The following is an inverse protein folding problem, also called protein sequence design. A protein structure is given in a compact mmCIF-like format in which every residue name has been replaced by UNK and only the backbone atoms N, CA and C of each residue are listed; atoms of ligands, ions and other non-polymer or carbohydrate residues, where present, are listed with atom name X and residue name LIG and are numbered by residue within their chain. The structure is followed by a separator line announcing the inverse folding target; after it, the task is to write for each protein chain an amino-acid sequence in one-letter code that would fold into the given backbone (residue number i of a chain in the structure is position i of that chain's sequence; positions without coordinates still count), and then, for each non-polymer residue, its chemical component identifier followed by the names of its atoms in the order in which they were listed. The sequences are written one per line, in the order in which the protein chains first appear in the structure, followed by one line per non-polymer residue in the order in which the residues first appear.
data_IF_387945688657
#
_entry.id   IF_387945688657
#
_cell.length_a   1.000
_cell.length_b   1.000
_cell.length_c   1.000
_cell.angle_alpha   90.00
_cell.angle_beta   90.00
_cell.angle_gamma   90.00
#
_symmetry.space_group_name_H-M   'P 1'
#
loop_
_entity.id
_entity.type
_entity.pdbx_description
1 polymer ?
#
# COMPACT_ATOMS: atom_id res chain seq x y z
N UNK A 1 -32.89 18.36 -23.68
CA UNK A 1 -32.40 18.54 -22.46
C UNK A 1 -32.11 17.71 -21.80
N UNK A 2 -30.66 17.75 -21.91
CA UNK A 2 -30.08 16.92 -20.73
C UNK A 2 -30.18 15.71 -20.03
N UNK A 3 -29.35 14.67 -19.69
CA UNK A 3 -28.01 14.68 -19.73
C UNK A 3 -27.70 12.89 -19.97
N UNK A 4 -26.65 12.57 -20.73
CA UNK A 4 -26.13 11.11 -20.38
C UNK A 4 -25.20 10.96 -19.71
N UNK A 5 -25.21 10.08 -18.48
CA UNK A 5 -23.76 10.03 -17.66
C UNK A 5 -23.05 8.73 -18.40
N UNK A 6 -22.23 8.80 -18.48
CA UNK A 6 -21.04 7.73 -19.09
C UNK A 6 -20.84 7.01 -17.67
N UNK A 7 -21.47 5.89 -17.65
CA UNK A 7 -20.00 4.74 -17.12
C UNK A 7 -19.24 3.70 -17.88
N UNK A 8 -17.66 4.00 -17.33
CA UNK A 8 -16.70 3.28 -18.10
C UNK A 8 -16.62 2.01 -17.22
N UNK A 9 -17.48 1.15 -17.54
CA UNK A 9 -17.01 -0.09 -17.27
C UNK A 9 -16.11 -1.02 -17.94
N UNK A 10 -14.81 -1.14 -17.43
CA UNK A 10 -13.66 -1.62 -18.51
C UNK A 10 -13.85 -3.07 -17.73
N UNK A 11 -14.84 -3.92 -18.81
CA UNK A 11 -14.46 -5.59 -18.73
C UNK A 11 -12.95 -5.85 -19.16
N UNK A 12 -12.67 -6.53 -18.58
CA UNK A 12 -11.33 -7.42 -18.76
C UNK A 12 -11.91 -8.90 -19.71
N UNK A 13 -11.65 -8.33 -20.28
CA UNK A 13 -12.28 -10.06 -21.37
C UNK A 13 -11.00 -11.03 -21.53
N UNK A 14 -10.84 -12.42 -20.66
CA UNK A 14 -10.04 -13.22 -20.84
C UNK A 14 -10.51 -14.26 -22.22
N UNK A 15 -9.52 -14.01 -23.42
CA UNK A 15 -9.88 -14.66 -24.53
C UNK A 15 -8.95 -15.98 -24.50
N UNK A 16 -9.47 -17.49 -24.64
CA UNK A 16 -9.04 -18.43 -24.79
C UNK A 16 -8.64 -18.49 -25.85
N UNK A 17 -7.64 -18.86 -26.85
CA UNK A 17 -7.21 -19.42 -27.77
C UNK A 17 -5.96 -19.63 -28.44
N UNK A 18 -5.63 -20.64 -28.94
CA UNK A 18 -4.03 -20.41 -29.79
C UNK A 18 -2.83 -20.53 -29.55
N UNK A 19 -2.11 -21.49 -29.42
CA UNK A 19 -0.57 -21.76 -29.38
C UNK A 19 0.18 -21.11 -30.82
N UNK A 20 0.60 -20.01 -30.66
CA UNK A 20 1.68 -19.51 -31.34
C UNK A 20 2.81 -19.05 -30.40
N UNK A 21 4.39 -19.69 -31.32
CA UNK A 21 5.05 -19.02 -30.58
C UNK A 21 5.48 -17.70 -30.65
N UNK A 22 4.92 -16.71 -30.55
CA UNK A 22 5.31 -15.20 -30.75
C UNK A 22 5.94 -14.85 -29.33
N UNK A 23 6.99 -13.90 -29.84
CA UNK A 23 8.05 -13.20 -29.07
C UNK A 23 7.00 -12.13 -28.15
N UNK A 24 6.34 -12.40 -27.00
CA UNK A 24 5.49 -11.56 -26.20
C UNK A 24 6.51 -10.60 -25.39
N UNK A 25 6.63 -9.77 -26.05
CA UNK A 25 6.80 -8.62 -25.46
C UNK A 25 5.79 -8.69 -24.43
N UNK A 26 5.41 -9.19 -23.42
CA UNK A 26 5.17 -8.35 -22.12
C UNK A 26 6.06 -6.84 -22.12
N UNK A 27 4.48 -5.57 -22.68
CA UNK A 27 5.09 -4.40 -22.14
C UNK A 27 4.49 -4.37 -20.72
N UNK A 28 5.40 -4.49 -20.04
CA UNK A 28 5.11 -4.23 -18.37
C UNK A 28 4.49 -2.98 -18.23
N UNK A 29 3.68 -2.51 -17.88
CA UNK A 29 2.85 -1.17 -17.53
C UNK A 29 4.05 -0.81 -16.70
N UNK A 30 4.82 0.57 -16.62
CA UNK A 30 6.29 0.89 -16.01
C UNK A 30 5.05 2.25 -15.46
N UNK A 31 4.54 2.11 -14.20
CA UNK A 31 3.97 2.76 -13.14
C UNK A 31 4.71 3.21 -11.99
N UNK A 32 5.34 4.02 -13.06
CA UNK A 32 6.36 4.86 -11.41
C UNK A 32 5.45 5.31 -10.33
N UNK A 33 5.67 4.88 -8.98
CA UNK A 33 5.13 5.88 -7.69
C UNK A 33 5.52 6.98 -7.87
N UNK A 34 4.22 8.06 -7.97
CA UNK A 34 3.71 9.38 -7.83
C UNK A 34 4.94 9.90 -6.98
N UNK A 35 5.60 10.63 -7.36
CA UNK A 35 6.78 11.16 -5.77
C UNK A 35 5.54 12.16 -5.19
N UNK A 36 5.92 12.11 -3.83
CA UNK A 36 5.29 13.10 -2.73
C UNK A 36 3.83 12.39 -2.32
N UNK A 37 3.11 11.27 -3.00
CA UNK A 37 1.92 10.97 -2.78
C UNK A 37 1.33 10.00 -1.16
N UNK A 38 2.60 9.18 -1.64
CA UNK A 38 2.89 8.15 -0.84
C UNK A 38 3.80 8.62 0.91
N UNK A 39 3.66 7.79 2.02
CA UNK A 39 4.24 7.78 3.26
C UNK A 39 5.18 6.87 3.22
N UNK A 40 6.36 6.35 4.25
CA UNK A 40 6.64 5.29 4.31
C UNK A 40 6.73 5.05 6.19
N UNK A 41 6.52 4.36 6.76
CA UNK A 41 6.19 4.31 8.11
C UNK A 41 7.29 2.97 8.26
N UNK A 42 8.60 3.17 9.23
CA UNK A 42 9.33 3.04 9.98
C UNK A 42 9.06 1.86 10.60
N UNK A 43 9.04 0.17 10.45
CA UNK A 43 8.75 -0.59 11.70
C UNK A 43 9.42 -1.22 12.68
N UNK A 44 10.85 -0.78 12.32
CA UNK A 44 12.39 -1.33 12.97
C UNK A 44 13.23 -0.45 11.96
N UNK A 45 14.61 -0.56 13.06
CA UNK A 45 15.44 0.50 13.30
C UNK A 45 15.94 -0.11 11.60
N UNK A 46 16.19 1.08 10.80
CA UNK A 46 16.40 1.07 9.40
C UNK A 46 17.89 1.42 8.94
N UNK A 47 18.56 0.72 8.17
CA UNK A 47 20.19 1.02 7.39
C UNK A 47 19.17 1.61 6.41
N UNK A 48 19.55 2.53 5.78
CA UNK A 48 19.74 2.84 4.47
C UNK A 48 20.64 2.82 3.24
N UNK A 49 20.33 3.01 1.98
CA UNK A 49 21.78 3.19 0.96
C UNK A 49 21.69 4.09 0.17
N UNK A 50 22.55 4.66 -0.53
CA UNK A 50 22.46 5.34 -1.40
C UNK A 50 22.05 4.90 -2.69
N UNK A 51 21.97 5.58 -4.12
CA UNK A 51 21.39 4.63 -5.83
C UNK A 51 22.10 3.66 -6.01
N UNK A 52 23.60 3.60 -5.55
CA UNK A 52 24.30 2.74 -6.34
C UNK A 52 24.73 1.40 -5.13
N UNK A 53 23.99 1.41 -4.03
CA UNK A 53 23.81 0.58 -3.07
C UNK A 53 24.26 0.57 -1.61
N UNK A 54 25.24 1.63 -1.98
CA UNK A 54 26.22 1.50 -0.61
C UNK A 54 25.28 2.15 0.47
N UNK A 55 25.74 1.43 1.99
CA UNK A 55 25.12 1.78 3.03
C UNK A 55 25.71 3.63 3.44
N UNK A 56 24.42 4.55 3.29
CA UNK A 56 24.61 5.54 4.47
C UNK A 56 24.98 5.97 5.49
N UNK A 57 25.79 6.75 6.15
CA UNK A 57 25.41 7.22 8.09
C UNK A 57 24.16 7.33 8.60
N UNK A 58 22.83 7.54 7.14
CA UNK A 58 21.20 7.97 7.81
C UNK A 58 20.83 6.61 8.29
N UNK A 59 20.49 6.54 9.50
CA UNK A 59 19.62 5.27 10.39
C UNK A 59 18.15 6.04 10.67
N UNK A 60 17.17 5.13 10.20
CA UNK A 60 16.12 5.43 10.43
C UNK A 60 15.70 4.95 12.19
N UNK A 61 14.89 5.54 13.06
CA UNK A 61 14.33 5.12 14.10
C UNK A 61 13.27 4.27 13.86
N UNK A 62 12.49 3.52 14.28
CA UNK A 62 11.46 2.63 14.92
C UNK A 62 10.03 3.79 15.02
N UNK A 63 9.12 3.58 14.14
CA UNK A 63 8.12 4.50 14.87
C UNK A 63 8.25 6.29 13.59
N UNK A 64 9.36 6.20 12.91
CA UNK A 64 9.54 7.57 11.78
C UNK A 64 8.92 7.24 10.60
N UNK A 65 8.66 8.03 10.59
CA UNK A 65 7.73 8.73 8.64
C UNK A 65 8.26 9.35 7.81
N UNK A 66 8.47 9.19 6.29
CA UNK A 66 8.78 9.64 5.68
C UNK A 66 8.06 9.60 4.47
N UNK A 67 8.57 10.56 3.41
CA UNK A 67 7.32 11.22 2.52
C UNK A 67 8.37 10.01 1.23
N UNK A 68 7.90 9.16 0.50
CA UNK A 68 8.49 8.36 -0.98
C UNK A 68 8.26 9.45 -1.82
N UNK A 69 9.53 9.64 -2.85
CA UNK A 69 9.94 9.94 -3.95
C UNK A 69 9.99 9.37 -4.78
N UNK A 70 10.49 8.11 -4.71
CA UNK A 70 10.23 7.56 -5.94
C UNK A 70 10.99 6.06 -5.36
N UNK A 71 10.54 4.69 -6.28
CA UNK A 71 11.28 3.55 -5.89
C UNK A 71 12.45 3.01 -7.01
N UNK A 72 12.85 2.03 -6.24
CA UNK A 72 14.13 1.14 -7.11
C UNK A 72 14.54 -0.31 -6.79
N UNK A 73 14.93 -0.47 -8.01
CA UNK A 73 14.90 -2.13 -7.37
C UNK A 73 16.30 -2.31 -7.68
N UNK A 74 16.85 -3.00 -7.05
CA UNK A 74 18.36 -3.91 -6.47
C UNK A 74 18.62 -4.83 -6.34
N UNK A 75 18.40 -5.71 -7.70
CA UNK A 75 18.22 -7.39 -7.60
C UNK A 75 16.92 -7.49 -7.44
N UNK A 76 16.46 -8.27 -6.36
CA UNK A 76 14.73 -8.63 -6.14
C UNK A 76 15.00 -8.12 -5.03
N UNK A 77 15.37 -7.00 -4.83
CA UNK A 77 14.64 -5.99 -3.35
C UNK A 77 14.57 -4.72 -3.82
N UNK A 78 13.50 -4.20 -2.96
CA UNK A 78 12.70 -3.00 -3.42
C UNK A 78 13.18 -1.72 -2.69
N UNK A 79 13.31 -1.00 -2.99
CA UNK A 79 13.77 0.45 -1.96
C UNK A 79 13.35 1.17 -2.06
N UNK A 80 12.37 2.69 -1.24
CA UNK A 80 11.86 3.75 -1.62
C UNK A 80 13.48 4.76 -1.05
N UNK A 81 12.98 5.66 -1.73
CA UNK A 81 13.84 6.76 -1.72
C UNK A 81 13.22 7.79 -0.75
N UNK A 82 13.91 8.42 0.19
CA UNK A 82 12.89 9.27 0.97
C UNK A 82 13.75 10.89 1.26
N UNK A 83 15.21 10.47 1.09
CA UNK A 83 15.85 11.93 0.31
C UNK A 83 17.50 12.02 -0.35
N UNK A 84 17.52 12.45 -1.17
CA UNK A 84 18.96 12.58 -1.86
C UNK A 84 19.93 11.58 -1.60
N UNK A 85 20.13 10.78 -2.09
CA UNK A 85 20.80 9.19 -1.30
C UNK A 85 20.47 8.73 -0.13
N UNK A 86 19.35 8.62 -0.08
CA UNK A 86 18.57 7.81 1.12
C UNK A 86 17.68 6.90 0.48
N UNK A 87 18.01 5.72 0.89
CA UNK A 87 16.87 5.01 0.33
C UNK A 87 16.84 4.15 1.45
N UNK A 88 15.60 3.62 1.77
CA UNK A 88 15.01 2.42 2.72
C UNK A 88 14.99 0.94 1.95
N UNK A 89 15.14 -0.01 2.37
CA UNK A 89 14.79 -1.12 1.97
C UNK A 89 13.12 -1.52 2.24
N UNK A 90 11.95 -1.80 1.45
CA UNK A 90 10.76 -2.49 1.87
C UNK A 90 10.29 -2.94 3.18
N UNK A 91 11.29 -3.80 3.57
CA UNK A 91 10.99 -4.72 4.42
C UNK A 91 11.21 -3.76 6.14
N UNK A 92 12.06 -3.49 6.04
CA UNK A 92 12.30 -2.11 6.77
C UNK A 92 10.94 -1.47 7.59
N UNK A 93 9.79 -1.40 6.95
CA UNK A 93 8.64 -0.72 7.09
C UNK A 93 7.64 -1.25 6.03
N UNK A 94 6.63 -0.08 6.18
CA UNK A 94 5.44 -0.04 5.05
C UNK A 94 5.38 0.94 4.96
N UNK A 95 4.95 1.20 2.70
CA UNK A 95 4.27 2.00 2.23
C UNK A 95 2.86 2.48 2.93
N UNK A 96 2.40 3.65 2.83
CA UNK A 96 0.43 4.25 2.77
C UNK A 96 0.26 5.39 2.01
N UNK A 97 -0.91 5.37 1.89
CA UNK A 97 -1.54 6.65 1.46
C UNK A 97 -2.06 7.60 2.61
N UNK A 98 -1.10 8.55 2.86
CA UNK A 98 -2.07 9.09 3.99
C UNK A 98 -3.52 9.93 3.53
N UNK A 99 -4.37 8.95 4.28
CA UNK A 99 -6.04 9.76 4.49
C UNK A 99 -6.81 10.10 5.50
N UNK A 100 -7.29 10.58 5.70
CA UNK A 100 -8.15 11.20 7.49
C UNK A 100 -9.02 10.99 7.09
N UNK A 101 -10.10 10.31 8.01
CA UNK A 101 -11.61 10.43 8.21
C UNK A 101 -11.78 9.48 9.23
N UNK A 102 -13.25 9.53 9.41
CA UNK A 102 -13.89 8.56 10.14
C UNK A 102 -14.67 7.35 9.23
N UNK A 103 -14.68 6.47 9.85
CA UNK A 103 -14.89 4.74 9.46
C UNK A 103 -16.16 4.60 10.11
N UNK A 104 -17.34 4.33 9.51
CA UNK A 104 -17.82 3.45 9.97
C UNK A 104 -18.11 1.54 9.84
N UNK A 105 -17.92 0.85 10.60
CA UNK A 105 -18.55 -0.77 10.24
C UNK A 105 -19.65 -1.19 9.69
N UNK A 106 -19.89 -1.15 8.50
CA UNK A 106 -20.90 -1.30 7.52
C UNK A 106 -21.24 -3.01 7.82
N UNK A 107 -20.58 -4.09 8.02
CA UNK A 107 -20.74 -4.84 8.53
C UNK A 107 -21.95 -5.64 9.61
N UNK A 108 -22.70 -6.41 9.25
CA UNK A 108 -23.90 -6.94 10.25
C UNK A 108 -22.97 -7.88 11.35
N UNK A 109 -21.90 -8.14 11.19
CA UNK A 109 -20.85 -8.96 12.15
C UNK A 109 -19.96 -7.88 12.04
N UNK A 110 -18.92 -8.39 13.28
CA UNK A 110 -17.69 -7.85 13.88
C UNK A 110 -16.60 -7.88 12.47
N UNK A 111 -16.22 -6.92 12.07
CA UNK A 111 -15.46 -6.49 11.44
C UNK A 111 -13.72 -7.07 11.84
N UNK A 112 -13.29 -8.45 11.27
CA UNK A 112 -11.65 -8.51 11.00
C UNK A 112 -10.80 -7.74 11.40
N UNK A 113 -9.56 -7.47 11.93
CA UNK A 113 -8.59 -6.51 11.79
C UNK A 113 -7.30 -7.34 11.21
N UNK A 114 -6.53 -6.45 10.71
CA UNK A 114 -5.11 -7.23 9.59
C UNK A 114 -4.11 -6.45 10.37
N UNK A 115 -2.59 -6.73 10.15
CA UNK A 115 -1.71 -6.07 10.03
C UNK A 115 -1.31 -5.59 8.68
N UNK A 116 0.06 -4.43 9.37
CA UNK A 116 0.66 -4.12 7.97
C UNK A 116 0.57 -4.86 6.98
N UNK A 117 0.76 -6.37 7.23
CA UNK A 117 1.55 -7.49 6.80
C UNK A 117 0.28 -8.01 5.78
N UNK A 118 -1.11 -7.55 5.82
CA UNK A 118 -2.32 -8.26 5.87
C UNK A 118 -2.71 -9.27 6.57
N UNK A 119 -1.69 -10.13 7.61
CA UNK A 119 -1.93 -10.43 8.08
C UNK A 119 -3.38 -10.54 9.56
N UNK A 120 -4.02 -11.51 9.34
CA UNK A 120 -5.16 -11.65 10.68
C UNK A 120 -4.59 -11.73 12.00
N UNK A 121 -5.75 -10.59 12.97
CA UNK A 121 -5.49 -10.58 13.79
C UNK A 121 -7.12 -10.94 14.68
N UNK A 122 -6.73 -11.86 15.43
CA UNK A 122 -7.68 -13.40 15.80
C UNK A 122 -7.97 -12.70 17.34
N UNK A 123 -7.44 -12.15 18.33
CA UNK A 123 -7.92 -11.55 19.48
C UNK A 123 -8.73 -10.22 19.57
N UNK A 124 -9.10 -9.82 18.41
CA UNK A 124 -9.76 -8.65 18.70
C UNK A 124 -10.75 -7.94 16.76
N UNK A 125 -11.79 -7.90 16.98
CA UNK A 125 -12.34 -7.22 15.94
C UNK A 125 -13.45 -5.85 15.98
N UNK A 126 -14.12 -5.05 15.17
CA UNK A 126 -14.54 -3.66 15.50
C UNK A 126 -15.80 -4.21 15.11
N UNK A 127 -16.80 -3.54 16.19
CA UNK A 127 -18.20 -4.30 16.52
C UNK A 127 -18.69 -3.34 15.65
N UNK A 128 -20.20 -3.88 14.70
CA UNK A 128 -21.13 -3.51 13.87
C UNK A 128 -21.37 -2.05 14.25
N UNK A 129 -21.32 -1.52 13.05
CA UNK A 129 -21.59 0.71 13.98
C UNK A 129 -20.92 1.30 14.69
N UNK A 130 -19.65 0.75 14.80
CA UNK A 130 -19.10 1.28 15.80
C UNK A 130 -17.92 2.50 15.10
N UNK A 131 -17.62 3.75 15.01
CA UNK A 131 -17.02 4.39 14.51
C UNK A 131 -15.44 4.20 15.04
N UNK A 132 -14.64 4.80 13.74
CA UNK A 132 -12.97 5.11 13.92
C UNK A 132 -12.62 5.93 13.45
N UNK A 133 -11.88 6.42 13.43
CA UNK A 133 -10.52 7.86 13.24
C UNK A 133 -9.60 6.68 12.60
N UNK A 134 -9.36 7.04 11.16
CA UNK A 134 -7.94 6.33 10.37
C UNK A 134 -7.59 7.83 9.96
N UNK A 135 -6.05 7.64 9.68
CA UNK A 135 -5.32 8.48 9.03
C UNK A 135 -4.52 7.78 7.94
N UNK A 136 -4.44 7.09 7.18
CA UNK A 136 -3.91 6.22 6.45
C UNK A 136 -3.99 4.77 5.76
N UNK A 137 -4.51 4.76 4.70
CA UNK A 137 -4.94 3.60 3.70
C UNK A 137 -3.69 2.69 3.32
N UNK A 138 -3.25 1.36 3.69
CA UNK A 138 -2.59 0.39 2.86
C UNK A 138 -3.19 -0.55 1.69
N UNK A 139 -2.16 -0.96 0.74
CA UNK A 139 -2.64 -2.08 -0.51
C UNK A 139 -1.62 -3.04 0.07
N UNK A 140 -2.22 -4.11 0.12
CA UNK A 140 -1.45 -5.65 0.77
C UNK A 140 -2.26 -6.56 0.00
N UNK A 141 -1.67 -7.21 -0.61
CA UNK A 141 -2.20 -8.52 -1.68
C UNK A 141 -3.26 -8.55 -2.27
N UNK A 142 -3.10 -7.50 -2.87
CA UNK A 142 -4.56 -6.90 -4.14
C UNK A 142 -5.90 -6.36 -3.10
N UNK A 143 -5.40 -5.98 -1.70
CA UNK A 143 -6.77 -5.57 -1.10
C UNK A 143 -6.15 -4.30 0.16
N UNK A 144 -7.22 -3.55 0.13
CA UNK A 144 -7.13 -2.09 0.38
C UNK A 144 -7.39 -2.10 2.04
N UNK A 145 -6.71 -1.36 2.60
CA UNK A 145 -6.88 -1.75 4.06
C UNK A 145 -6.96 -0.01 4.66
N UNK A 146 -7.93 0.30 5.49
CA UNK A 146 -7.29 1.70 6.76
C UNK A 146 -7.10 1.31 8.26
N UNK A 147 -6.30 2.09 8.66
CA UNK A 147 -6.01 2.27 9.58
C UNK A 147 -6.88 2.72 10.85
N UNK A 148 -6.72 1.54 11.44
CA UNK A 148 -7.61 1.68 13.04
C UNK A 148 -7.05 1.88 14.29
N UNK A 149 -5.76 1.37 14.39
CA UNK A 149 -5.23 1.49 15.84
C UNK A 149 -3.25 1.49 15.26
N UNK A 150 -2.65 1.59 15.77
CA UNK A 150 -0.91 0.74 15.88
C UNK A 150 -1.35 -0.59 15.08
N UNK A 151 -0.51 -0.53 13.67
CA UNK A 151 -0.48 -1.94 13.40
C UNK A 151 -1.92 -2.61 13.23
N UNK A 152 -2.63 -1.94 13.28
CA UNK A 152 -4.28 -2.58 13.09
C UNK A 152 -5.03 -1.88 12.12
N UNK A 153 -5.16 -2.54 10.78
CA UNK A 153 -6.21 -2.25 9.94
C UNK A 153 -8.00 -2.89 9.79
N UNK A 154 -8.38 -2.64 9.08
CA UNK A 154 -9.71 -2.92 8.43
C UNK A 154 -9.62 -2.69 6.96
N UNK A 155 -10.38 -3.59 6.06
CA UNK A 155 -10.69 -3.99 4.97
C UNK A 155 -11.52 -2.93 4.70
N UNK A 156 -11.68 -2.15 3.68
CA UNK A 156 -12.20 -1.11 3.27
C UNK A 156 -13.56 -1.15 2.33
N UNK A 157 -13.71 -2.43 2.50
CA UNK A 157 -14.94 -3.24 1.89
C UNK A 157 -16.44 -3.61 3.21
N UNK A 158 -15.62 -3.26 4.36
CA UNK A 158 -16.19 -3.54 5.96
C UNK A 158 -16.51 -1.84 6.44
N UNK A 159 -15.98 -0.98 5.86
CA UNK A 159 -16.54 0.31 6.43
C UNK A 159 -17.10 1.41 4.84
N UNK A 160 -17.22 2.93 5.28
CA UNK A 160 -18.00 3.60 4.71
C UNK A 160 -17.32 4.65 4.49
#
# INVERSE_FOLDING_TARGET
MKKFVAYLSVTVSLLFGALALENTTTAKADSTLPSGRYDFAVTQKAQTTDMQGHVTPVILDTGTVWKVNSEFYHGNQTYFQLAPNVLVNQNDGYMYLPEVGDLTVIRKTPAPLYDHNGKLITDRELAPGSVWYSDRAIFVDHMSFNRVATNEFVSIADVD
#
